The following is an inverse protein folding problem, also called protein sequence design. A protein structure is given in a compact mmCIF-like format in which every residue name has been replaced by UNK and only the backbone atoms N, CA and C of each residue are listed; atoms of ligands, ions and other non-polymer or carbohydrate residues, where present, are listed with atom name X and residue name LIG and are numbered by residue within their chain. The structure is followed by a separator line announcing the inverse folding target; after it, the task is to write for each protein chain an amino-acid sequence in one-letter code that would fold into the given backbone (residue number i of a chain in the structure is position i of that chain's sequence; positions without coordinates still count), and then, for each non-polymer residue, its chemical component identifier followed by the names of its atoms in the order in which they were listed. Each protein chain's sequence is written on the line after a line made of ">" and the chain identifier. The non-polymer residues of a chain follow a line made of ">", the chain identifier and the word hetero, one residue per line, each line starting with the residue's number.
data_IF_760090783782
#
_entry.id   IF_760090783782
#
_cell.length_a   1.000
_cell.length_b   1.000
_cell.length_c   1.000
_cell.angle_alpha   90.00
_cell.angle_beta   90.00
_cell.angle_gamma   90.00
#
_symmetry.space_group_name_H-M   'P 1'
#
loop_
_entity.id
_entity.type
_entity.pdbx_description
1 polymer ?
#
# COMPACT_ATOMS: atom_id res chain seq x y z
N UNK A 1 36.48 40.79 15.38
CA UNK A 1 36.04 39.88 13.80
C UNK A 1 35.54 38.25 14.52
N UNK A 2 33.92 38.61 14.74
CA UNK A 2 33.58 37.31 14.94
C UNK A 2 33.35 36.37 13.42
N UNK A 3 33.59 35.48 13.10
CA UNK A 3 33.42 34.73 12.36
C UNK A 3 31.73 34.36 12.90
N UNK A 4 31.04 35.09 11.44
CA UNK A 4 29.59 34.36 12.05
C UNK A 4 29.47 32.63 11.20
N UNK A 5 30.03 31.49 11.92
CA UNK A 5 29.41 30.30 11.35
C UNK A 5 27.91 30.44 11.19
N UNK A 6 27.32 30.77 9.64
CA UNK A 6 26.11 30.82 9.31
C UNK A 6 26.17 28.93 9.68
N UNK A 7 24.13 28.73 9.81
CA UNK A 7 23.69 27.19 9.76
C UNK A 7 24.27 26.78 8.25
N UNK A 8 25.62 25.79 8.62
CA UNK A 8 25.50 24.75 7.22
C UNK A 8 23.91 24.03 7.59
N UNK A 9 22.93 25.19 6.12
CA UNK A 9 21.98 24.43 5.72
C UNK A 9 22.38 23.21 4.92
N UNK A 10 22.31 22.49 5.42
CA UNK A 10 22.22 20.71 5.53
C UNK A 10 20.60 20.93 4.67
N UNK A 11 20.60 20.87 3.47
CA UNK A 11 19.85 20.60 2.18
C UNK A 11 19.48 18.81 3.03
N UNK A 12 18.47 18.47 3.84
CA UNK A 12 17.71 17.65 2.85
C UNK A 12 17.41 17.33 1.75
N UNK A 13 18.13 16.78 1.52
CA UNK A 13 17.70 16.07 -0.32
C UNK A 13 16.90 15.29 -0.36
N UNK A 14 15.79 16.11 -0.11
CA UNK A 14 14.46 15.18 0.03
C UNK A 14 14.13 14.48 -1.03
N UNK A 15 14.57 13.04 -1.18
CA UNK A 15 14.79 11.60 -1.37
C UNK A 15 13.04 12.18 -3.01
N UNK A 16 13.68 12.37 -3.97
CA UNK A 16 12.97 12.33 -5.25
C UNK A 16 11.90 11.50 -5.43
N UNK A 17 10.89 12.47 -5.44
CA UNK A 17 9.54 11.10 -5.34
C UNK A 17 9.76 10.56 -6.69
N UNK A 18 9.32 9.31 -6.70
CA UNK A 18 9.36 8.09 -7.52
C UNK A 18 8.06 8.92 -8.72
N UNK A 19 8.39 9.04 -9.97
CA UNK A 19 7.00 9.08 -10.83
C UNK A 19 6.03 8.16 -10.40
N UNK A 20 4.90 7.76 -10.98
CA UNK A 20 3.57 7.28 -10.32
C UNK A 20 3.83 5.82 -11.22
N UNK A 21 4.36 5.96 -12.47
CA UNK A 21 4.85 4.77 -13.22
C UNK A 21 5.74 3.66 -12.48
N UNK A 22 7.30 4.44 -12.01
CA UNK A 22 8.02 3.63 -11.26
C UNK A 22 7.20 3.09 -9.99
N UNK A 23 6.12 4.07 -8.75
CA UNK A 23 5.67 3.19 -8.24
C UNK A 23 4.71 2.33 -8.68
N UNK A 24 4.19 2.06 -9.42
CA UNK A 24 2.90 1.02 -10.36
C UNK A 24 4.05 -0.07 -10.28
N UNK A 25 4.91 -0.30 -10.96
CA UNK A 25 6.23 -0.99 -11.58
C UNK A 25 6.59 -2.09 -10.55
N UNK A 26 6.78 -0.89 -9.16
CA UNK A 26 7.36 -1.61 -8.20
C UNK A 26 6.17 -2.51 -7.22
N UNK A 27 4.94 -1.84 -7.29
CA UNK A 27 3.55 -2.53 -6.75
C UNK A 27 3.62 -3.90 -7.45
N UNK A 28 3.78 -3.86 -9.16
CA UNK A 28 3.56 -5.30 -9.98
C UNK A 28 4.66 -5.97 -9.77
N UNK A 29 6.30 -5.63 -9.28
CA UNK A 29 6.86 -6.59 -8.88
C UNK A 29 6.74 -7.25 -7.51
N UNK A 30 6.35 -6.51 -6.61
CA UNK A 30 6.11 -6.57 -4.88
C UNK A 30 5.04 -8.39 -5.05
N UNK A 31 3.53 -7.36 -6.22
CA UNK A 31 2.49 -8.57 -6.20
C UNK A 31 3.22 -10.05 -7.25
N UNK A 32 4.21 -9.82 -8.02
CA UNK A 32 4.82 -11.29 -8.55
C UNK A 32 3.76 -11.09 -9.76
N UNK A 33 4.82 -11.91 -10.54
CA UNK A 33 4.35 -12.41 -12.09
C UNK A 33 2.32 -12.86 -11.75
N UNK A 34 1.89 -14.09 -10.98
CA UNK A 34 1.48 -14.32 -11.96
C UNK A 34 0.03 -13.67 -11.24
N UNK A 35 -0.78 -12.56 -10.33
CA UNK A 35 -1.00 -11.57 -9.89
C UNK A 35 -1.02 -10.62 -10.59
N UNK A 36 0.18 -9.79 -11.30
CA UNK A 36 0.79 -8.73 -11.94
C UNK A 36 -0.18 -9.46 -12.99
N UNK A 37 0.34 -10.46 -13.74
CA UNK A 37 -0.63 -10.88 -15.37
C UNK A 37 -2.35 -10.80 -15.03
N UNK A 38 -3.00 -10.99 -13.69
CA UNK A 38 -4.04 -11.37 -13.76
C UNK A 38 -4.64 -9.54 -14.10
N UNK A 39 -3.56 -8.35 -12.97
CA UNK A 39 -4.30 -7.50 -13.62
C UNK A 39 -3.98 -6.72 -14.60
N UNK A 40 -2.41 -7.22 -15.59
CA UNK A 40 -2.47 -6.80 -16.62
C UNK A 40 -3.60 -6.94 -17.98
N UNK A 41 -4.47 -7.83 -17.58
CA UNK A 41 -5.72 -8.34 -18.68
C UNK A 41 -6.78 -7.38 -18.39
N UNK A 42 -6.63 -6.44 -17.46
CA UNK A 42 -8.04 -5.28 -17.25
C UNK A 42 -7.30 -3.99 -18.22
N UNK A 43 -5.74 -4.05 -18.64
CA UNK A 43 -5.50 -2.63 -19.13
C UNK A 43 -5.45 -2.82 -20.36
N UNK A 44 -4.93 -1.50 -21.05
CA UNK A 44 -5.11 -1.67 -22.45
C UNK A 44 -3.49 -1.67 -22.85
N UNK A 45 -2.84 -2.01 -24.18
CA UNK A 45 -2.24 -2.01 -24.61
C UNK A 45 -1.03 -1.25 -24.38
N UNK A 46 -1.37 0.11 -24.54
CA UNK A 46 -0.31 1.42 -24.00
C UNK A 46 -0.06 1.54 -22.85
N UNK A 47 -0.71 1.12 -21.96
CA UNK A 47 -0.61 0.90 -20.30
C UNK A 47 0.10 0.08 -20.01
N UNK A 48 -0.11 -1.94 -20.61
CA UNK A 48 0.75 -2.74 -20.59
C UNK A 48 2.24 -2.38 -21.20
N UNK A 49 2.08 -1.78 -22.11
CA UNK A 49 3.94 -1.09 -22.63
C UNK A 49 4.05 -0.10 -21.55
N UNK A 50 3.62 0.89 -21.21
CA UNK A 50 4.28 1.94 -20.02
C UNK A 50 4.87 0.96 -19.21
N UNK A 51 3.97 -0.13 -18.44
CA UNK A 51 4.30 -0.25 -16.82
C UNK A 51 5.17 -1.15 -17.26
N UNK A 52 5.45 -2.09 -18.42
CA UNK A 52 6.74 -2.98 -18.96
C UNK A 52 7.76 -2.28 -18.75
N UNK A 53 8.12 -1.31 -20.25
CA UNK A 53 8.84 -0.35 -20.00
C UNK A 53 9.21 0.30 -18.35
N UNK A 54 8.51 0.47 -17.83
CA UNK A 54 9.26 1.19 -16.11
C UNK A 54 9.57 -0.22 -15.36
N UNK A 55 8.76 -1.51 -15.20
CA UNK A 55 9.43 -2.56 -14.65
C UNK A 55 11.06 -2.60 -15.13
N UNK A 56 11.03 -3.26 -16.33
CA UNK A 56 11.92 -3.17 -17.00
C UNK A 56 13.71 -2.08 -16.42
N UNK A 57 13.17 -1.39 -16.85
CA UNK A 57 13.97 -0.37 -16.32
C UNK A 57 14.14 -0.34 -14.56
N UNK A 58 13.83 -1.41 -14.04
CA UNK A 58 14.06 -1.23 -12.17
C UNK A 58 15.04 -2.03 -12.19
N UNK A 59 16.54 -1.38 -11.73
CA UNK A 59 18.06 -2.45 -11.78
C UNK A 59 18.15 -2.91 -10.33
N UNK A 60 17.66 -2.26 -9.83
CA UNK A 60 17.60 -2.90 -7.65
C UNK A 60 16.14 -1.65 -7.39
N UNK A 61 15.42 -2.73 -6.20
CA UNK A 61 14.50 -2.20 -5.87
C UNK A 61 14.63 -2.48 -4.31
N UNK A 62 15.38 -1.65 -3.22
CA UNK A 62 15.70 -1.43 -2.33
C UNK A 62 14.65 -1.89 -1.28
N UNK A 63 14.16 -3.02 -0.61
CA UNK A 63 13.30 -2.92 0.07
C UNK A 63 12.62 -2.11 1.12
N UNK A 64 13.32 -0.93 1.63
CA UNK A 64 13.00 0.63 1.83
C UNK A 64 11.93 1.39 1.01
N UNK A 65 12.24 1.68 -0.21
CA UNK A 65 11.81 1.51 -1.69
C UNK A 65 10.26 0.91 -1.59
N UNK A 66 10.66 -0.20 -1.44
CA UNK A 66 8.74 -1.31 -1.81
C UNK A 66 7.90 -1.04 -0.80
N UNK A 67 9.00 -1.14 0.62
CA UNK A 67 7.77 -0.53 1.81
C UNK A 67 6.89 0.71 1.87
N UNK A 68 7.98 1.71 1.39
CA UNK A 68 7.10 3.21 1.07
C UNK A 68 6.19 3.16 0.07
N UNK A 69 6.60 2.63 -1.26
CA UNK A 69 5.26 2.75 -1.92
C UNK A 69 4.34 1.88 -1.75
N UNK A 70 4.89 0.79 -0.92
CA UNK A 70 3.31 -0.17 -0.68
C UNK A 70 2.61 0.24 0.59
N UNK A 71 3.42 1.40 1.29
CA UNK A 71 2.59 2.05 2.79
C UNK A 71 1.67 3.12 1.83
N UNK A 72 1.91 4.16 0.98
CA UNK A 72 1.56 4.71 -0.16
C UNK A 72 0.14 4.16 -0.51
N UNK A 73 0.35 3.19 -1.04
CA UNK A 73 -0.66 2.39 -1.93
C UNK A 73 -1.43 2.14 -1.28
N UNK A 74 -1.08 1.31 0.36
CA UNK A 74 -1.97 1.18 1.57
C UNK A 74 -3.06 2.27 1.69
N UNK A 75 -2.57 3.31 1.97
CA UNK A 75 -3.14 4.78 2.56
C UNK A 75 -4.10 5.49 1.28
N UNK A 76 -4.19 4.98 -0.25
CA UNK A 76 -4.52 5.51 -1.04
C UNK A 76 -5.94 4.19 -1.06
N UNK A 77 -5.24 3.10 -0.92
CA UNK A 77 -7.07 1.93 -0.61
C UNK A 77 -7.28 2.49 0.57
N UNK A 78 -7.27 2.77 1.95
CA UNK A 78 -7.64 3.00 2.73
C UNK A 78 -8.92 4.26 2.93
N UNK A 79 -8.33 5.31 1.98
CA UNK A 79 -8.95 6.45 1.77
C UNK A 79 -10.02 5.95 0.93
N UNK A 80 -9.77 5.17 -0.22
CA UNK A 80 -11.02 4.70 -1.08
C UNK A 80 -12.20 3.87 -0.63
N UNK A 81 -11.55 3.09 0.25
CA UNK A 81 -12.85 1.83 0.66
C UNK A 81 -13.04 2.07 2.24
N UNK A 82 -12.34 2.73 2.91
CA UNK A 82 -12.98 3.10 4.55
C UNK A 82 -14.00 4.44 4.44
N UNK A 83 -13.61 5.17 3.56
CA UNK A 83 -14.97 6.52 3.40
C UNK A 83 -16.37 6.05 3.60
N UNK A 84 -16.68 5.03 2.73
CA UNK A 84 -17.84 4.02 2.49
C UNK A 84 -18.60 2.98 3.02
N UNK A 85 -17.38 2.16 3.98
CA UNK A 85 -17.64 0.95 4.72
C UNK A 85 -17.34 1.26 6.20
N UNK A 86 -16.59 2.05 6.54
CA UNK A 86 -16.50 2.38 8.07
C UNK A 86 -15.68 0.85 8.55
N UNK A 87 -14.96 1.41 9.92
CA UNK A 87 -13.73 -0.01 10.14
C UNK A 87 -14.47 -1.36 11.03
N UNK A 88 -15.62 -1.25 11.08
CA UNK A 88 -16.46 -2.20 11.54
C UNK A 88 -16.65 -3.35 10.22
N UNK A 89 -16.95 -2.73 9.20
CA UNK A 89 -17.49 -3.80 8.18
C UNK A 89 -16.16 -4.31 7.39
N UNK A 90 -15.14 -3.51 7.41
CA UNK A 90 -13.79 -3.63 7.14
C UNK A 90 -13.52 -5.02 7.83
N UNK A 91 -13.30 -4.96 9.31
CA UNK A 91 -13.06 -6.02 10.28
C UNK A 91 -13.61 -7.27 9.77
N UNK A 92 -15.14 -7.34 9.56
CA UNK A 92 -15.57 -7.96 9.36
C UNK A 92 -15.47 -8.84 7.86
N UNK A 93 -15.29 -8.60 7.10
CA UNK A 93 -15.27 -8.72 5.79
C UNK A 93 -13.37 -9.28 5.44
N UNK A 94 -12.49 -8.67 5.64
CA UNK A 94 -11.47 -9.96 6.55
C UNK A 94 -11.40 -10.70 7.22
N UNK A 95 -12.00 -10.30 8.31
CA UNK A 95 -12.43 -12.15 9.12
C UNK A 95 -12.89 -13.11 8.07
N UNK A 96 -13.88 -12.81 7.70
CA UNK A 96 -14.67 -13.73 6.89
C UNK A 96 -13.94 -14.12 5.54
N UNK A 97 -13.08 -13.53 4.58
CA UNK A 97 -11.82 -14.10 4.04
C UNK A 97 -10.99 -14.70 4.54
N UNK A 98 -10.51 -14.69 5.64
CA UNK A 98 -9.67 -14.96 6.63
C UNK A 98 -10.09 -16.47 7.15
N UNK A 99 -11.15 -16.61 7.84
CA UNK A 99 -11.60 -18.27 8.04
C UNK A 99 -13.29 -18.41 7.91
N UNK A 100 -13.43 -17.81 6.96
CA UNK A 100 -14.71 -18.59 6.41
C UNK A 100 -16.20 -17.74 7.16
N UNK A 101 -17.19 -17.75 6.79
CA UNK A 101 -18.03 -16.98 7.37
C UNK A 101 -18.68 -17.05 8.99
N UNK A 102 -18.93 -18.87 9.04
CA UNK A 102 -19.32 -19.13 10.02
C UNK A 102 -18.18 -18.86 11.57
N UNK A 103 -17.12 -18.94 11.73
CA UNK A 103 -15.78 -18.92 12.42
C UNK A 103 -15.79 -17.47 12.60
N UNK A 104 -16.10 -16.39 11.33
CA UNK A 104 -15.80 -15.02 11.12
C UNK A 104 -17.06 -14.45 12.67
N UNK A 105 -18.24 -14.95 11.94
CA UNK A 105 -19.49 -14.37 12.96
C UNK A 105 -19.12 -14.96 14.70
N UNK A 106 -18.70 -16.27 14.78
CA UNK A 106 -18.32 -16.64 16.55
C UNK A 106 -17.41 -15.44 16.76
N UNK A 107 -16.27 -15.31 15.97
CA UNK A 107 -15.17 -14.68 16.60
C UNK A 107 -15.66 -13.01 17.08
N UNK A 108 -16.37 -12.08 16.13
CA UNK A 108 -16.88 -11.11 16.26
C UNK A 108 -18.08 -11.26 17.60
N UNK A 109 -19.02 -11.73 17.97
CA UNK A 109 -19.94 -12.16 18.65
C UNK A 109 -18.87 -12.58 19.70
N UNK A 110 -17.32 -12.49 20.15
CA UNK A 110 -16.96 -12.93 21.26
C UNK A 110 -16.66 -11.64 21.29
N UNK A 111 -15.95 -10.91 20.55
CA UNK A 111 -15.09 -9.39 20.19
C UNK A 111 -16.47 -8.34 20.90
N UNK A 112 -17.59 -8.44 20.44
CA UNK A 112 -18.71 -7.80 20.88
C UNK A 112 -19.06 -7.56 22.58
N UNK A 113 -18.63 -9.59 22.78
CA UNK A 113 -19.40 -9.26 24.09
C UNK A 113 -18.22 -8.86 25.10
N UNK A 114 -17.40 -9.08 24.69
CA UNK A 114 -16.01 -8.54 25.66
C UNK A 114 -16.05 -6.92 25.51
N UNK A 115 -16.09 -6.21 24.69
CA UNK A 115 -16.19 -4.44 24.46
C UNK A 115 -17.38 -4.13 25.56
N UNK A 116 -18.52 -5.25 25.76
CA UNK A 116 -19.88 -4.89 25.87
C UNK A 116 -19.81 -5.12 27.77
N UNK A 117 -19.14 -6.09 27.93
CA UNK A 117 -18.62 -6.47 29.38
C UNK A 117 -17.67 -5.41 29.94
N UNK A 118 -17.33 -4.63 29.82
CA UNK A 118 -16.68 -3.59 29.85
C UNK A 118 -16.90 -2.38 30.62
N UNK A 119 -18.02 -2.02 31.36
CA UNK A 119 -18.65 -1.00 31.66
C UNK A 119 -19.77 -1.24 32.78
#
# INVERSE_FOLDING_TARGET
>A
MAQYDGPEDEQEEGEAELPLIQKVAVIMVALGEEVSGEVMKHLGDYEIEEITQAIAGLKSVNVELTDRVLEEFEQHLMAGEWVSQGGADFARAALERAVGPRKAQEILERVTSKVSSGF
#
